data_IF_421078602943
#
_entry.id   IF_421078602943
#
_cell.length_a   1.000
_cell.length_b   1.000
_cell.length_c   1.000
_cell.angle_alpha   90.00
_cell.angle_beta   90.00
_cell.angle_gamma   90.00
#
_symmetry.space_group_name_H-M   'P 1'
#
loop_
_entity.id
_entity.type
_entity.pdbx_description
1 polymer ?
#
# COMPACT_ATOMS: atom_id res chain seq x y z
N UNK A 1 1.16 -14.05 -1.36
CA UNK A 1 0.36 -13.44 -1.76
C UNK A 1 0.01 -12.69 -0.16
N UNK A 2 -0.33 -11.05 0.06
CA UNK A 2 -0.27 -10.64 1.44
C UNK A 2 -1.76 -10.08 1.02
N UNK A 3 -2.46 -9.59 2.12
CA UNK A 3 -3.65 -8.92 1.72
C UNK A 3 -3.00 -7.85 3.12
N UNK A 4 -3.62 -6.86 3.04
CA UNK A 4 -3.69 -5.52 3.75
C UNK A 4 -4.70 -4.32 3.87
N UNK A 5 -4.63 -3.74 5.08
CA UNK A 5 -5.19 -2.67 5.28
C UNK A 5 -4.64 -1.69 5.47
N UNK A 6 -4.89 -0.44 4.52
CA UNK A 6 -4.06 0.62 4.60
C UNK A 6 -5.14 1.59 5.36
N UNK A 7 -4.64 2.48 6.29
CA UNK A 7 -5.54 3.64 7.08
C UNK A 7 -4.88 4.94 7.08
N UNK A 8 -5.06 6.13 6.64
CA UNK A 8 -4.66 7.21 7.33
C UNK A 8 -5.31 8.58 7.68
N UNK A 9 -5.12 9.86 8.30
CA UNK A 9 -5.44 10.63 8.88
C UNK A 9 -5.84 11.73 8.42
N UNK A 10 -4.51 11.89 7.33
CA UNK A 10 -4.34 12.98 6.98
C UNK A 10 -3.94 13.22 5.41
N UNK A 11 -3.82 11.92 4.94
CA UNK A 11 -3.76 11.98 3.38
C UNK A 11 -4.61 10.87 2.66
N UNK A 12 -4.43 10.78 1.24
CA UNK A 12 -5.20 9.94 0.23
C UNK A 12 -5.16 9.02 0.64
N UNK A 13 -5.17 7.63 0.85
CA UNK A 13 -4.93 6.21 1.05
C UNK A 13 -5.39 5.69 -0.38
N UNK A 14 -5.49 6.45 -1.25
CA UNK A 14 -5.86 5.65 -2.82
C UNK A 14 -4.83 6.23 -3.64
N UNK A 15 -3.66 6.98 -3.08
CA UNK A 15 -2.76 7.59 -3.92
C UNK A 15 -1.43 6.43 -3.60
N UNK A 16 -1.17 6.03 -2.31
CA UNK A 16 -0.30 5.24 -1.35
C UNK A 16 -0.89 3.70 -2.13
N UNK A 17 -1.79 3.11 -2.21
CA UNK A 17 -2.15 2.25 -2.66
C UNK A 17 -2.19 2.07 -4.41
N UNK A 18 -2.10 2.56 -4.62
CA UNK A 18 -2.15 3.15 -6.10
C UNK A 18 -0.17 2.55 -6.72
N UNK A 19 0.23 3.23 -5.93
CA UNK A 19 1.99 3.07 -5.54
C UNK A 19 1.89 1.46 -5.09
N UNK A 20 1.31 0.90 -4.30
CA UNK A 20 1.76 -0.14 -3.94
C UNK A 20 1.30 -1.07 -4.91
N UNK A 21 -0.24 -1.22 -4.94
CA UNK A 21 -0.10 -1.78 -6.70
C UNK A 21 0.90 -1.62 -7.87
N UNK A 22 0.69 -0.96 -8.26
CA UNK A 22 2.12 -0.84 -9.25
C UNK A 22 3.12 -1.52 -9.07
N UNK A 23 3.81 -1.35 -8.17
CA UNK A 23 4.97 -1.82 -7.11
C UNK A 23 5.32 -3.26 -6.75
N UNK A 24 3.96 -4.00 -6.32
CA UNK A 24 3.64 -5.34 -5.36
C UNK A 24 3.06 -6.19 -6.38
N UNK A 25 2.95 -5.73 -7.46
CA UNK A 25 1.47 -6.96 -8.26
C UNK A 25 0.16 -6.76 -7.59
N UNK A 26 -0.42 -5.41 -6.96
CA UNK A 26 -1.16 -5.69 -6.18
C UNK A 26 -2.29 -5.11 -6.63
N UNK A 27 -4.01 -5.63 -6.26
CA UNK A 27 -4.77 -5.00 -5.80
C UNK A 27 -5.39 -4.35 -5.10
N UNK A 28 -6.35 -3.06 -5.22
CA UNK A 28 -7.25 -2.78 -3.97
C UNK A 28 -7.48 -1.44 -4.46
N UNK A 29 -8.75 -0.94 -3.37
CA UNK A 29 -9.47 0.35 -3.47
C UNK A 29 -10.32 0.32 -1.96
N UNK A 30 -10.85 1.87 -2.24
CA UNK A 30 -11.79 1.92 -0.60
C UNK A 30 -11.66 3.84 -0.88
N UNK A 31 -11.93 3.84 0.28
CA UNK A 31 -12.21 5.39 0.37
C UNK A 31 -10.96 6.21 0.90
N UNK A 32 -10.53 7.39 0.52
CA UNK A 32 -9.59 8.18 1.08
C UNK A 32 -9.13 8.17 2.43
N UNK A 33 -9.71 7.18 3.59
CA UNK A 33 -9.42 7.37 4.58
C UNK A 33 -8.83 5.74 5.14
N UNK A 34 -9.16 4.62 4.06
CA UNK A 34 -9.06 3.30 4.20
C UNK A 34 -9.09 3.04 2.42
N UNK A 35 -7.53 1.82 2.15
CA UNK A 35 -8.14 0.61 1.18
C UNK A 35 -7.30 -0.23 1.88
N UNK A 36 -8.03 -1.56 0.87
CA UNK A 36 -8.13 -2.40 1.49
C UNK A 36 -7.66 -3.27 0.06
N UNK A 37 -6.25 -4.49 0.66
CA UNK A 37 -6.02 -5.00 -1.12
C UNK A 37 -5.43 -5.99 -0.62
N UNK A 38 -4.58 -6.45 -1.85
CA UNK A 38 -3.21 -7.46 -1.51
C UNK A 38 -2.43 -7.47 -2.33
N UNK A 39 -1.39 -8.05 -2.76
CA UNK A 39 -0.38 -8.54 -3.45
C UNK A 39 0.28 -9.70 -3.84
N UNK A 40 1.21 -9.67 -5.31
CA UNK A 40 1.32 -10.98 -5.06
C UNK A 40 2.79 -11.15 -4.95
N UNK A 41 3.33 -9.81 -4.59
CA UNK A 41 4.65 -9.82 -3.59
C UNK A 41 5.25 -10.38 -2.71
N UNK A 42 6.56 -10.97 -2.56
CA UNK A 42 6.96 -11.74 -1.04
C UNK A 42 7.20 -10.57 -0.50
N UNK A 43 7.23 -10.98 0.70
CA UNK A 43 7.95 -10.14 1.71
C UNK A 43 9.09 -9.09 2.50
N UNK A 44 9.94 -9.77 1.66
CA UNK A 44 10.92 -8.82 1.47
C UNK A 44 10.77 -7.75 0.64
N UNK A 45 9.92 -7.89 -0.76
CA UNK A 45 9.41 -6.88 -1.42
C UNK A 45 9.11 -6.03 -0.93
N UNK A 46 8.03 -6.16 -0.01
CA UNK A 46 6.74 -5.77 0.76
C UNK A 46 7.69 -4.60 1.66
N UNK A 47 8.56 -5.34 2.23
CA UNK A 47 9.54 -4.63 3.49
C UNK A 47 9.85 -3.79 2.98
N UNK A 48 10.93 -3.77 1.77
CA UNK A 48 11.63 -3.48 0.94
C UNK A 48 11.17 -1.69 0.65
N UNK A 49 9.87 -1.94 -0.21
CA UNK A 49 9.34 -0.97 -0.65
C UNK A 49 8.45 -0.17 0.59
N UNK A 50 8.08 -0.51 1.61
CA UNK A 50 7.94 0.19 2.85
C UNK A 50 9.02 1.19 3.45
N UNK A 51 10.28 0.95 3.59
CA UNK A 51 11.23 1.26 3.62
C UNK A 51 11.74 2.27 2.84
N UNK A 52 12.11 2.15 1.55
CA UNK A 52 12.05 2.96 0.50
C UNK A 52 11.15 3.85 0.81
N UNK A 53 9.59 3.84 0.61
CA UNK A 53 8.87 4.51 0.62
C UNK A 53 7.97 4.83 1.52
N UNK A 54 9.02 5.15 2.78
CA UNK A 54 8.83 5.59 4.44
C UNK A 54 7.96 6.99 4.23
N UNK A 55 8.31 8.17 3.28
CA UNK A 55 7.69 9.12 2.81
C UNK A 55 6.13 9.17 3.07
N UNK A 56 5.35 7.89 2.13
CA UNK A 56 3.93 8.09 2.22
C UNK A 56 3.88 7.78 3.78
N UNK A 57 4.07 7.66 4.83
CA UNK A 57 3.84 7.48 5.91
C UNK A 57 4.15 8.20 6.82
N UNK A 58 4.86 9.59 6.85
CA UNK A 58 5.76 10.72 7.66
C UNK A 58 4.52 11.63 7.36
#
# INVERSE_FOLDING_TARGET
GYSYILTTQTKDAREIAAAMNQSLDGRGGGKPEVVRGGFKATRDEIERWIDENANFFS
#
